data_IF_329411811282
#
_entry.id   IF_329411811282
#
_cell.length_a   1.000
_cell.length_b   1.000
_cell.length_c   1.000
_cell.angle_alpha   90.00
_cell.angle_beta   90.00
_cell.angle_gamma   90.00
#
_symmetry.space_group_name_H-M   'P 1'
#
loop_
_entity.id
_entity.type
_entity.pdbx_description
1 polymer ?
#
# COMPACT_ATOMS: atom_id res chain seq x y z
N UNK A 1 -0.36 -0.67 2.92
CA UNK A 1 0.93 -0.10 1.98
C UNK A 1 0.07 1.07 0.94
N UNK A 2 1.35 2.13 0.56
CA UNK A 2 0.32 2.97 -0.23
C UNK A 2 0.28 2.78 -1.45
N UNK A 3 -0.51 3.65 -2.37
CA UNK A 3 0.26 3.55 -3.94
C UNK A 3 1.14 4.27 -4.00
N UNK A 4 1.98 5.12 -3.11
CA UNK A 4 2.90 6.25 -3.15
C UNK A 4 4.77 4.80 -2.82
N UNK A 5 3.96 4.12 -1.76
CA UNK A 5 5.11 3.33 -1.73
C UNK A 5 5.09 2.53 -2.80
N UNK A 6 4.14 1.82 -3.31
CA UNK A 6 4.19 1.43 -4.74
C UNK A 6 5.19 1.75 -5.71
N UNK A 7 4.79 2.73 -5.96
CA UNK A 7 5.39 3.43 -7.26
C UNK A 7 7.03 3.50 -6.73
N UNK A 8 7.73 4.11 -5.76
CA UNK A 8 9.48 3.76 -4.88
C UNK A 8 9.34 2.49 -5.12
N UNK A 9 9.22 1.59 -4.49
CA UNK A 9 9.83 0.29 -5.22
C UNK A 9 9.45 0.02 -6.39
N UNK A 10 8.25 -0.15 -6.87
CA UNK A 10 8.54 -0.36 -8.76
C UNK A 10 9.15 0.15 -9.54
N UNK A 11 9.74 1.41 -9.09
CA UNK A 11 10.23 2.83 -9.99
C UNK A 11 9.45 3.21 -10.83
N UNK A 12 7.54 2.93 -10.94
CA UNK A 12 7.14 3.50 -11.61
C UNK A 12 6.67 4.90 -11.46
N UNK A 13 6.27 5.85 -11.70
CA UNK A 13 5.44 6.83 -11.86
C UNK A 13 4.39 6.56 -10.59
N UNK A 14 4.01 7.47 -9.96
CA UNK A 14 2.97 7.37 -8.82
C UNK A 14 1.81 7.87 -9.91
N UNK A 15 1.22 8.67 -10.93
CA UNK A 15 0.38 8.70 -11.49
C UNK A 15 0.20 7.92 -12.78
N UNK A 16 0.94 6.72 -13.27
CA UNK A 16 1.00 4.77 -13.69
C UNK A 16 0.35 4.14 -12.45
N UNK A 17 0.89 4.42 -11.31
CA UNK A 17 0.56 3.31 -10.72
C UNK A 17 -1.51 3.54 -9.91
N UNK A 18 -1.49 4.91 -10.00
CA UNK A 18 -2.87 5.29 -9.44
C UNK A 18 -3.76 5.36 -11.36
N UNK A 19 -3.25 5.13 -12.39
CA UNK A 19 -3.67 5.06 -13.69
C UNK A 19 -4.42 3.41 -13.25
N UNK A 20 -3.13 2.39 -13.08
CA UNK A 20 -3.51 0.79 -12.91
C UNK A 20 -4.69 0.41 -11.89
N UNK A 21 -4.23 0.80 -11.08
CA UNK A 21 -5.28 0.73 -10.19
C UNK A 21 -7.01 1.24 -10.14
N UNK A 22 -7.41 2.60 -10.87
CA UNK A 22 -8.35 2.70 -11.95
C UNK A 22 -8.69 1.63 -12.91
N UNK A 23 -7.81 1.31 -13.40
CA UNK A 23 -8.46 0.43 -14.52
C UNK A 23 -8.62 -1.21 -14.27
N UNK A 24 -8.13 -1.46 -13.39
CA UNK A 24 -8.18 -3.27 -12.52
C UNK A 24 -9.78 -2.77 -11.53
N UNK A 25 -9.58 -1.76 -10.89
CA UNK A 25 -11.24 -1.68 -10.26
C UNK A 25 -12.35 -1.08 -11.19
N UNK A 26 -12.26 -1.03 -12.38
CA UNK A 26 -13.22 -1.14 -13.74
C UNK A 26 -13.27 -1.99 -13.87
N UNK A 27 -12.37 -3.11 -14.38
CA UNK A 27 -12.52 -4.92 -14.75
C UNK A 27 -12.97 -5.64 -13.67
N UNK A 28 -13.38 -5.32 -12.28
CA UNK A 28 -14.02 -5.82 -11.24
C UNK A 28 -14.94 -6.07 -11.45
N UNK A 29 -16.13 -7.13 -11.47
CA UNK A 29 -17.56 -7.17 -11.00
C UNK A 29 -17.93 -6.74 -9.89
N UNK A 30 -16.90 -7.51 -9.02
CA UNK A 30 -17.08 -7.78 -7.89
C UNK A 30 -15.99 -6.75 -6.84
N UNK A 31 -16.14 -5.04 -7.55
CA UNK A 31 -14.97 -4.55 -6.70
C UNK A 31 -14.81 -4.12 -5.40
N UNK A 32 -16.20 -4.35 -4.75
CA UNK A 32 -16.13 -4.08 -3.30
C UNK A 32 -15.99 -5.35 -2.39
N UNK A 33 -15.62 -6.53 -2.95
CA UNK A 33 -14.46 -7.42 -2.12
C UNK A 33 -12.96 -6.89 -1.82
N UNK A 34 -12.86 -5.60 -2.33
CA UNK A 34 -11.19 -5.34 -2.30
C UNK A 34 -11.52 -3.67 -1.87
N UNK A 35 -10.60 -2.92 -1.22
CA UNK A 35 -10.47 -2.29 -0.59
C UNK A 35 -9.18 -0.68 -0.77
N UNK A 36 -9.23 -0.79 -1.85
CA UNK A 36 -8.54 0.34 -2.21
C UNK A 36 -8.96 1.86 -1.99
N UNK A 37 -8.61 1.97 -0.91
CA UNK A 37 -9.18 3.07 -0.20
C UNK A 37 -8.15 4.73 -0.37
N UNK A 38 -9.08 5.26 -1.36
CA UNK A 38 -8.59 6.66 -1.57
C UNK A 38 -8.68 7.44 -0.03
N UNK A 39 -7.42 7.91 -0.23
CA UNK A 39 -7.03 9.09 1.02
C UNK A 39 -6.27 10.50 0.42
N UNK A 40 -6.07 11.51 0.70
CA UNK A 40 -5.39 12.65 0.38
C UNK A 40 -4.44 13.08 1.65
N UNK A 41 -3.32 13.55 1.10
CA UNK A 41 -1.93 14.12 2.05
C UNK A 41 -2.21 15.45 1.83
N UNK A 42 -2.86 16.21 2.94
CA UNK A 42 -2.84 17.65 3.01
C UNK A 42 -1.18 18.04 2.65
N UNK A 43 -1.20 19.21 2.46
CA UNK A 43 0.07 19.72 2.40
C UNK A 43 -0.37 21.31 2.43
N UNK A 44 -0.01 21.78 3.45
CA UNK A 44 -0.72 23.93 3.29
C UNK A 44 0.74 24.52 2.47
N UNK A 45 0.33 25.00 1.81
CA UNK A 45 0.81 25.78 0.72
C UNK A 45 1.07 27.24 0.88
N UNK A 46 0.79 28.16 2.64
CA UNK A 46 0.24 28.91 3.21
C UNK A 46 -0.78 29.99 2.48
N UNK A 47 -0.76 31.01 2.99
CA UNK A 47 -2.54 32.27 2.95
C UNK A 47 -3.80 31.25 2.65
N UNK A 48 -3.99 30.27 3.70
CA UNK A 48 -4.86 29.59 3.75
C UNK A 48 -5.21 28.59 2.84
N UNK A 49 -4.28 28.17 1.80
CA UNK A 49 -4.00 27.26 0.91
C UNK A 49 -3.72 26.13 1.31
N UNK A 50 -4.56 24.92 0.89
CA UNK A 50 -4.03 23.57 1.03
C UNK A 50 -4.10 22.99 -0.53
N UNK A 51 -3.17 22.19 -0.64
CA UNK A 51 -2.67 21.20 -1.55
C UNK A 51 -3.05 19.92 -1.04
N UNK A 52 -4.12 18.86 -1.50
CA UNK A 52 -4.64 17.69 -1.85
C UNK A 52 -4.12 16.37 -2.61
N UNK A 53 -3.30 15.79 -2.38
CA UNK A 53 -2.39 14.77 -2.90
C UNK A 53 -2.92 13.33 -2.80
N UNK A 54 -4.19 12.86 -3.87
CA UNK A 54 -4.47 11.76 -3.68
C UNK A 54 -3.38 10.40 -3.62
N UNK A 55 -3.58 9.44 -2.92
CA UNK A 55 -2.96 8.37 -2.88
C UNK A 55 -4.29 6.82 -2.35
N UNK A 56 -3.76 5.76 -2.67
CA UNK A 56 -4.50 4.99 -2.21
C UNK A 56 -3.84 4.21 -1.35
N UNK A 57 -4.83 3.25 -0.27
CA UNK A 57 -4.00 2.90 0.72
C UNK A 57 -4.72 1.09 0.39
N UNK A 58 -3.66 0.46 0.20
CA UNK A 58 -4.09 -0.97 -0.27
C UNK A 58 -3.67 -1.86 1.10
N UNK A 59 -4.86 -3.15 1.07
CA UNK A 59 -4.73 -4.35 1.79
C UNK A 59 -3.56 -5.50 1.23
N UNK A 60 -3.38 -6.12 1.48
CA UNK A 60 -2.43 -7.15 1.26
C UNK A 60 -3.23 -7.76 -0.04
N UNK A 61 -4.17 -8.01 0.18
CA UNK A 61 -5.13 -8.66 -1.12
C UNK A 61 -5.09 -7.53 -2.22
N UNK A 62 -5.02 -6.59 -1.94
CA UNK A 62 -5.23 -5.61 -2.92
C UNK A 62 -3.67 -4.97 -3.75
N UNK A 63 -3.01 -5.32 -2.73
CA UNK A 63 -1.20 -5.14 -3.54
C UNK A 63 -1.58 -6.24 -4.40
N UNK A 64 -2.03 -7.59 -4.17
CA UNK A 64 -1.29 -8.84 -4.78
C UNK A 64 -2.27 -8.74 -6.37
N UNK A 65 -3.47 -7.58 -5.99
CA UNK A 65 -4.28 -7.82 -7.34
C UNK A 65 -3.66 -7.09 -8.40
N UNK A 66 -3.04 -6.26 -7.88
CA UNK A 66 -2.30 -5.02 -8.90
C UNK A 66 -1.53 -5.60 -9.51
N UNK A 67 -0.24 -6.23 -8.44
CA UNK A 67 0.83 -6.44 -8.76
C UNK A 67 0.88 -8.12 -9.73
N UNK A 68 -0.64 -8.75 -10.15
CA UNK A 68 -1.01 -9.95 -11.01
C UNK A 68 -0.92 -8.90 -12.35
N UNK A 69 -1.11 -8.03 -12.11
CA UNK A 69 -0.93 -6.94 -13.78
C UNK A 69 0.29 -6.65 -14.19
N UNK A 70 1.53 -6.73 -13.17
CA UNK A 70 2.70 -6.01 -13.67
C UNK A 70 3.59 -6.96 -13.85
N UNK A 71 5.04 -6.35 -14.40
CA UNK A 71 5.35 -8.37 -15.04
C UNK A 71 6.38 -8.84 -13.58
N UNK A 72 7.10 -9.85 -13.58
CA UNK A 72 7.64 -10.45 -12.45
C UNK A 72 8.33 -10.20 -11.97
N UNK A 73 9.31 -8.87 -12.56
CA UNK A 73 10.20 -7.93 -11.51
C UNK A 73 9.81 -7.56 -10.86
N UNK A 74 8.61 -6.74 -11.15
CA UNK A 74 7.78 -5.74 -10.07
C UNK A 74 7.17 -6.23 -9.76
N UNK A 75 6.37 -7.34 -9.47
CA UNK A 75 5.52 -8.50 -8.85
C UNK A 75 5.84 -9.00 -7.86
N UNK A 76 7.43 -9.59 -7.63
CA UNK A 76 8.51 -9.74 -6.84
C UNK A 76 8.62 -8.47 -5.91
N UNK A 77 9.25 -7.20 -5.95
CA UNK A 77 9.26 -6.21 -5.35
C UNK A 77 8.50 -5.82 -4.53
N UNK A 78 6.69 -5.70 -5.10
CA UNK A 78 5.24 -5.41 -3.96
C UNK A 78 5.47 -6.98 -3.24
N UNK A 79 5.46 -8.10 -3.13
CA UNK A 79 5.37 -9.22 -2.60
C UNK A 79 6.65 -9.29 -1.52
N UNK A 80 7.84 -8.80 -1.29
CA UNK A 80 9.04 -9.04 -0.46
C UNK A 80 8.73 -7.57 0.26
N UNK A 81 8.49 -7.00 -0.22
CA UNK A 81 7.97 -5.99 0.69
C UNK A 81 6.72 -6.20 1.55
N UNK A 82 5.43 -6.50 1.07
CA UNK A 82 4.67 -7.52 1.96
C UNK A 82 5.28 -8.28 3.32
N UNK A 83 6.05 -9.29 2.35
CA UNK A 83 6.06 -10.32 3.81
C UNK A 83 7.65 -9.79 4.88
N UNK A 84 8.56 -8.89 4.18
CA UNK A 84 8.75 -7.80 5.32
C UNK A 84 7.97 -7.24 6.29
N UNK A 85 7.17 -6.44 5.75
CA UNK A 85 6.29 -5.76 6.75
C UNK A 85 5.43 -7.30 7.61
N UNK A 86 4.76 -8.03 6.83
CA UNK A 86 4.49 -9.11 8.01
C UNK A 86 5.76 -9.40 8.87
N UNK A 87 6.58 -10.44 8.63
CA UNK A 87 7.86 -10.13 9.74
C UNK A 87 7.97 -9.31 10.96
N UNK A 88 8.38 -8.08 10.17
CA UNK A 88 8.20 -6.98 11.38
C UNK A 88 7.11 -6.91 12.28
N UNK A 89 6.33 -7.24 11.70
CA UNK A 89 4.73 -7.06 12.49
C UNK A 89 4.60 -8.25 13.44
N UNK A 90 5.45 -9.82 13.11
CA UNK A 90 5.59 -10.67 14.15
C UNK A 90 6.68 -10.68 15.02
N UNK A 91 7.85 -10.00 14.43
CA UNK A 91 8.54 -10.12 15.53
C UNK A 91 8.27 -8.65 16.50
N UNK A 92 7.82 -7.84 16.36
CA UNK A 92 6.99 -6.72 16.92
C UNK A 92 5.92 -7.45 17.93
N UNK A 93 5.29 -8.21 17.94
CA UNK A 93 4.64 -8.99 18.67
C UNK A 93 5.22 -9.68 19.70
N UNK A 94 6.28 -10.72 18.76
CA UNK A 94 6.90 -11.58 20.29
C UNK A 94 7.79 -10.95 20.98
N UNK A 95 8.13 -9.66 20.84
CA UNK A 95 8.93 -8.32 21.83
C UNK A 95 7.82 -8.13 22.51
N UNK A 96 6.72 -7.73 22.44
CA UNK A 96 6.13 -7.70 23.47
C UNK A 96 5.41 -8.56 24.11
N UNK A 97 5.30 -9.97 23.83
CA UNK A 97 4.82 -10.77 24.30
C UNK A 97 6.45 -11.22 25.30
N UNK A 98 7.17 -10.85 25.30
CA UNK A 98 8.62 -11.20 25.39
C UNK A 98 8.42 -10.36 27.34
N UNK A 99 8.21 -8.97 27.00
CA UNK A 99 8.31 -7.68 27.85
C UNK A 99 7.45 -8.17 28.50
N UNK A 100 5.88 -8.51 28.53
CA UNK A 100 4.97 -8.70 29.41
C UNK A 100 5.31 -9.92 30.56
N UNK A 101 6.01 -10.98 29.52
CA UNK A 101 6.28 -12.02 30.77
C UNK A 101 7.38 -11.41 31.77
N UNK A 102 8.38 -10.68 30.97
CA UNK A 102 9.23 -10.31 32.58
C UNK A 102 8.59 -9.28 33.40
N UNK A 103 7.53 -9.17 33.49
CA UNK A 103 6.89 -7.87 34.21
C UNK A 103 5.55 -8.78 35.54
N UNK A 104 5.66 -9.70 35.22
CA UNK A 104 5.01 -11.22 35.83
C UNK A 104 5.61 -11.23 36.93
#
# INVERSE_FOLDING_TARGET
MTSLQIAEITGKTHSNVMRDIRNILEQLEEKHKFNFELMFKITKLGNNAERKDPYYLLTKKDCLLLASGYDANLRAKIINRWEELEENKRELSRKRKKFLLSKM
#
